data_IF_990021952779
#
_entry.id   IF_990021952779
#
_cell.length_a   1.000
_cell.length_b   1.000
_cell.length_c   1.000
_cell.angle_alpha   90.00
_cell.angle_beta   90.00
_cell.angle_gamma   90.00
#
_symmetry.space_group_name_H-M   'P 1'
#
loop_
_entity.id
_entity.type
_entity.pdbx_description
1 polymer ?
#
# COMPACT_ATOMS: atom_id res chain seq x y z
N UNK A 1 4.94 -10.82 -57.66
CA UNK A 1 4.46 -11.78 -56.06
C UNK A 1 5.59 -11.33 -54.52
N UNK A 2 5.01 -10.41 -54.18
CA UNK A 2 5.00 -10.54 -52.81
C UNK A 2 6.18 -10.79 -52.04
N UNK A 3 7.40 -9.56 -51.57
CA UNK A 3 8.35 -9.33 -50.88
C UNK A 3 8.15 -9.37 -49.31
N UNK A 4 7.20 -9.44 -48.62
CA UNK A 4 6.82 -8.77 -47.41
C UNK A 4 6.71 -10.42 -46.41
N UNK A 5 7.42 -10.95 -46.40
CA UNK A 5 6.84 -11.71 -44.99
C UNK A 5 8.18 -12.10 -44.67
N UNK A 6 8.19 -11.74 -43.29
CA UNK A 6 9.43 -12.21 -42.55
C UNK A 6 9.96 -11.77 -41.38
N UNK A 7 9.72 -10.27 -40.94
CA UNK A 7 9.94 -9.46 -39.49
C UNK A 7 8.69 -9.65 -38.70
N UNK A 8 8.55 -10.94 -38.08
CA UNK A 8 8.05 -11.29 -37.04
C UNK A 8 8.77 -10.57 -35.99
N UNK A 9 8.06 -9.04 -35.70
CA UNK A 9 9.05 -7.69 -34.38
C UNK A 9 9.63 -8.82 -33.71
N UNK A 10 10.59 -8.40 -33.38
CA UNK A 10 11.15 -8.35 -32.16
C UNK A 10 10.76 -7.57 -30.98
N UNK A 11 10.12 -8.19 -29.83
CA UNK A 11 9.55 -7.37 -28.94
C UNK A 11 10.41 -5.64 -28.44
N UNK A 12 9.73 -5.06 -29.12
CA UNK A 12 10.33 -3.94 -28.85
C UNK A 12 10.38 -3.11 -27.50
N UNK A 13 11.46 -3.37 -26.90
CA UNK A 13 11.58 -2.62 -25.58
C UNK A 13 10.70 -1.26 -25.68
N UNK A 14 10.20 -0.74 -24.81
CA UNK A 14 9.73 0.52 -24.87
C UNK A 14 10.85 1.62 -24.75
N UNK A 15 10.42 2.48 -26.08
CA UNK A 15 11.58 3.79 -25.70
C UNK A 15 11.35 4.49 -24.61
N UNK A 16 12.97 5.14 -24.12
CA UNK A 16 12.67 5.86 -22.95
C UNK A 16 11.51 7.44 -22.88
N UNK A 17 11.18 7.71 -23.77
CA UNK A 17 10.06 8.50 -23.79
C UNK A 17 8.74 7.39 -23.68
N UNK A 18 8.46 6.76 -23.85
CA UNK A 18 7.02 5.81 -24.08
C UNK A 18 7.06 5.47 -22.41
N UNK A 19 8.40 5.12 -22.11
CA UNK A 19 8.37 4.76 -21.00
C UNK A 19 8.27 5.84 -19.52
N UNK A 20 8.26 6.87 -19.93
CA UNK A 20 8.26 8.26 -19.29
C UNK A 20 6.41 7.88 -18.95
N UNK A 21 6.27 8.19 -19.93
CA UNK A 21 4.47 8.01 -20.45
C UNK A 21 3.86 7.46 -19.78
N UNK A 22 4.07 5.76 -20.16
CA UNK A 22 3.74 4.81 -19.19
C UNK A 22 3.82 4.55 -17.20
N UNK A 23 5.09 5.43 -17.08
CA UNK A 23 5.36 5.55 -15.66
C UNK A 23 4.32 6.32 -15.15
N UNK A 24 3.78 7.76 -15.88
CA UNK A 24 3.20 8.56 -15.36
C UNK A 24 1.86 8.13 -15.27
N UNK A 25 1.16 6.62 -16.70
CA UNK A 25 0.41 6.58 -16.41
C UNK A 25 -0.14 5.29 -15.41
N UNK A 26 0.83 4.62 -14.94
CA UNK A 26 1.10 3.54 -13.80
C UNK A 26 0.63 4.24 -12.56
N UNK A 27 1.17 5.90 -12.02
CA UNK A 27 0.89 6.62 -11.10
C UNK A 27 -0.48 7.20 -11.30
N UNK A 28 -1.26 7.37 -12.19
CA UNK A 28 -2.46 7.72 -12.24
C UNK A 28 -3.16 6.32 -11.99
N UNK A 29 -3.37 5.72 -12.66
CA UNK A 29 -3.94 4.09 -12.37
C UNK A 29 -4.04 3.88 -10.80
N UNK A 30 -3.03 3.90 -10.33
CA UNK A 30 -2.99 3.46 -8.62
C UNK A 30 -3.45 4.60 -7.90
N UNK A 31 -2.99 6.30 -8.41
CA UNK A 31 -4.03 7.11 -7.70
C UNK A 31 -5.18 7.00 -7.41
N UNK A 32 -6.06 6.20 -8.50
CA UNK A 32 -7.64 6.13 -8.75
C UNK A 32 -8.33 4.74 -8.01
N UNK A 33 -6.73 3.89 -7.67
CA UNK A 33 -7.44 2.44 -6.78
C UNK A 33 -7.59 2.93 -5.78
N UNK A 34 -9.04 3.10 -5.54
CA UNK A 34 -9.81 3.50 -4.02
C UNK A 34 -9.32 2.37 -2.61
N UNK A 35 -9.35 0.79 -3.29
CA UNK A 35 -8.84 -0.02 -1.92
C UNK A 35 -7.47 0.39 -1.57
N UNK A 36 -6.49 1.11 -2.58
CA UNK A 36 -5.53 1.15 -2.15
C UNK A 36 -5.20 2.90 -1.60
N UNK A 37 -5.77 3.55 -2.11
CA UNK A 37 -5.73 4.53 -1.47
C UNK A 37 -6.31 5.06 0.03
N UNK A 38 -7.85 4.05 0.28
CA UNK A 38 -7.74 3.75 1.37
C UNK A 38 -6.61 3.05 2.44
N UNK A 39 -6.27 2.36 1.89
CA UNK A 39 -4.93 1.20 2.56
C UNK A 39 -3.75 2.63 2.76
N UNK A 40 -3.41 3.08 2.49
CA UNK A 40 -2.52 4.42 2.04
C UNK A 40 -3.24 5.61 3.73
N UNK A 41 -4.41 6.09 3.48
CA UNK A 41 -4.98 7.08 4.51
C UNK A 41 -4.89 6.48 5.51
N UNK A 42 -5.42 5.06 5.61
CA UNK A 42 -5.73 4.52 7.09
C UNK A 42 -4.21 4.00 7.56
N UNK A 43 -3.24 3.56 6.99
CA UNK A 43 -2.10 3.39 6.97
C UNK A 43 -1.84 2.38 7.28
N UNK A 44 -2.70 1.31 6.73
CA UNK A 44 -2.51 -0.44 7.12
C UNK A 44 -1.23 -1.09 6.84
N UNK A 45 -0.38 -0.26 6.05
CA UNK A 45 1.05 -1.02 6.16
C UNK A 45 1.99 0.25 6.97
N UNK A 46 1.04 0.86 8.22
CA UNK A 46 2.14 1.62 9.22
C UNK A 46 2.37 2.99 8.08
N UNK A 47 3.62 4.46 8.93
CA UNK A 47 3.67 5.07 8.53
C UNK A 47 4.63 5.36 7.07
N UNK A 48 5.05 3.98 6.67
CA UNK A 48 5.55 3.70 5.56
C UNK A 48 4.61 3.59 4.10
N UNK A 49 3.63 3.33 4.62
CA UNK A 49 2.45 3.33 3.72
C UNK A 49 2.51 3.83 1.63
N UNK A 50 2.92 5.52 1.98
CA UNK A 50 3.31 6.01 0.97
C UNK A 50 4.48 5.66 0.39
N UNK A 51 5.29 4.69 0.95
CA UNK A 51 6.94 4.86 0.46
C UNK A 51 6.55 3.16 -0.28
N UNK A 52 5.24 2.56 0.18
CA UNK A 52 4.99 1.11 -0.02
C UNK A 52 4.26 1.57 -1.71
N UNK A 53 3.55 2.54 -1.61
CA UNK A 53 2.70 2.96 -2.75
C UNK A 53 3.42 3.47 -3.90
N UNK A 54 4.84 4.05 -3.38
CA UNK A 54 5.66 4.61 -4.44
C UNK A 54 6.84 3.29 -5.25
N UNK A 55 7.10 2.35 -3.84
CA UNK A 55 7.48 1.23 -4.10
C UNK A 55 6.93 0.28 -5.26
N UNK A 56 5.47 -0.57 -4.66
CA UNK A 56 4.84 -0.70 -6.25
C UNK A 56 4.36 -0.10 -7.12
N UNK A 57 4.53 1.37 -7.45
CA UNK A 57 4.60 2.10 -9.08
C UNK A 57 6.03 1.39 -9.68
N UNK A 58 7.18 1.62 -8.97
CA UNK A 58 8.10 1.15 -9.22
C UNK A 58 8.44 -0.06 -9.98
N UNK A 59 8.14 -1.11 -8.98
CA UNK A 59 8.36 -3.13 -9.04
C UNK A 59 7.39 -3.35 -10.62
N UNK A 60 6.13 -2.00 -10.51
CA UNK A 60 5.15 -2.62 -11.80
C UNK A 60 5.77 -1.68 -13.11
N UNK A 61 6.17 -0.73 -13.10
CA UNK A 61 7.46 -0.10 -14.03
C UNK A 61 8.21 -1.24 -14.86
N UNK A 62 9.01 -1.36 -13.57
CA UNK A 62 10.20 -2.85 -13.52
C UNK A 62 9.89 -4.13 -14.11
N UNK A 63 8.66 -4.42 -13.58
CA UNK A 63 8.03 -5.63 -14.37
C UNK A 63 7.79 -5.65 -15.37
N UNK A 64 7.29 -4.86 -16.05
CA UNK A 64 6.52 -4.55 -17.58
C UNK A 64 8.15 -4.50 -18.90
N UNK A 65 9.09 -3.92 -17.98
CA UNK A 65 10.29 -3.24 -19.33
C UNK A 65 11.42 -4.22 -18.78
N UNK A 66 11.15 -5.71 -17.74
CA UNK A 66 12.36 -6.18 -17.87
C UNK A 66 11.86 -7.64 -18.13
N UNK A 67 10.53 -7.86 -18.32
CA UNK A 67 9.42 -8.92 -18.91
C UNK A 67 10.05 -9.47 -20.06
N UNK A 68 10.72 -10.19 -20.84
CA UNK A 68 10.97 -10.33 -21.86
C UNK A 68 10.45 -11.45 -22.42
N UNK A 69 9.42 -11.83 -21.76
CA UNK A 69 8.45 -13.16 -21.71
C UNK A 69 7.48 -12.28 -21.86
N UNK A 70 5.95 -13.19 -22.73
CA UNK A 70 4.20 -12.59 -22.40
C UNK A 70 3.90 -12.70 -21.38
N UNK A 71 3.38 -11.54 -21.15
CA UNK A 71 2.81 -11.10 -20.04
C UNK A 71 1.42 -11.61 -19.83
N UNK A 72 0.83 -12.03 -18.88
CA UNK A 72 -0.05 -12.62 -18.49
C UNK A 72 -0.67 -11.28 -17.28
N UNK A 73 -2.09 -11.40 -17.42
CA UNK A 73 -2.63 -10.89 -16.86
C UNK A 73 -3.04 -11.42 -14.92
N UNK A 74 -3.05 -13.06 -15.11
CA UNK A 74 -2.97 -13.81 -13.98
C UNK A 74 -1.77 -13.80 -13.26
N UNK A 75 -0.44 -13.28 -13.41
CA UNK A 75 0.55 -13.15 -12.94
C UNK A 75 1.01 -11.59 -12.85
N UNK A 76 0.37 -10.62 -13.24
CA UNK A 76 -0.15 -9.12 -12.86
C UNK A 76 -0.84 -9.10 -11.68
N UNK A 77 -1.95 -10.05 -11.24
CA UNK A 77 -2.89 -10.28 -10.48
C UNK A 77 -2.26 -10.67 -9.43
N UNK A 78 -1.43 -11.79 -9.46
CA UNK A 78 -0.35 -12.19 -8.24
C UNK A 78 0.05 -11.36 -7.80
N UNK A 79 1.12 -11.10 -8.49
CA UNK A 79 2.03 -10.16 -8.08
C UNK A 79 1.29 -8.51 -6.87
N UNK A 80 0.14 -8.24 -7.59
CA UNK A 80 -0.56 -6.83 -7.15
C UNK A 80 -1.10 -7.43 -5.98
N UNK A 81 -1.57 -8.43 -5.40
CA UNK A 81 -1.93 -9.21 -4.59
C UNK A 81 -0.73 -9.45 -3.24
N UNK A 82 0.28 -10.19 -4.16
CA UNK A 82 1.57 -10.39 -2.86
C UNK A 82 1.78 -9.08 -2.30
N UNK A 83 1.66 -7.83 -2.92
CA UNK A 83 2.18 -6.77 -2.79
C UNK A 83 1.19 -6.05 -2.06
N UNK A 84 -0.08 -6.21 -1.95
CA UNK A 84 -1.08 -5.82 -0.82
C UNK A 84 -1.08 -6.70 0.35
N UNK A 85 -0.55 -7.78 0.36
CA UNK A 85 -0.84 -8.59 1.73
C UNK A 85 0.71 -8.24 2.35
N UNK A 86 1.91 -8.11 1.31
CA UNK A 86 3.10 -7.74 1.84
C UNK A 86 3.50 -6.43 2.27
N UNK A 87 3.06 -5.22 1.59
CA UNK A 87 2.88 -4.21 1.76
C UNK A 87 1.91 -3.20 3.17
N UNK A 88 0.98 -3.97 2.35
CA UNK A 88 -0.33 -2.66 3.13
C UNK A 88 -1.18 -3.87 4.11
N UNK A 89 -0.30 -5.32 4.43
CA UNK A 89 -0.84 -5.87 5.23
C UNK A 89 -2.45 -6.45 5.18
N UNK A 90 -3.13 -6.57 4.27
CA UNK A 90 -4.31 -6.30 3.62
C UNK A 90 -4.53 -7.32 2.58
N UNK A 91 -5.86 -7.99 2.47
CA UNK A 91 -6.10 -8.73 0.93
C UNK A 91 -7.21 -7.64 0.32
N UNK A 92 -7.67 -7.46 -1.06
CA UNK A 92 -8.51 -6.86 -1.36
C UNK A 92 -9.19 -8.04 -2.17
N UNK A 93 -10.64 -8.22 -1.89
CA UNK A 93 -11.76 -9.09 -2.23
C UNK A 93 -12.47 -8.56 -3.41
N UNK A 94 -12.95 -7.45 -3.65
CA UNK A 94 -13.41 -6.34 -4.08
C UNK A 94 -13.34 -6.17 -5.69
N UNK A 95 -12.58 -7.03 -6.17
CA UNK A 95 -12.68 -7.35 -7.69
C UNK A 95 -11.44 -5.93 -8.34
N UNK A 96 -11.00 -5.47 -7.25
CA UNK A 96 -10.70 -4.10 -8.35
C UNK A 96 -9.00 -4.93 -8.22
N UNK A 97 -8.24 -5.78 -7.74
CA UNK A 97 -6.95 -6.09 -8.19
C UNK A 97 -6.85 -6.41 -9.72
N UNK A 98 -8.18 -6.96 -10.52
CA UNK A 98 -8.33 -7.54 -11.61
C UNK A 98 -8.51 -6.37 -12.57
N UNK A 99 -9.48 -5.74 -12.04
CA UNK A 99 -9.93 -4.33 -12.76
C UNK A 99 -8.65 -3.41 -13.38
N UNK A 100 -7.55 -3.10 -12.42
CA UNK A 100 -6.45 -2.37 -11.96
C UNK A 100 -5.61 -3.21 -12.74
N UNK A 101 -5.58 -4.94 -13.19
CA UNK A 101 -4.32 -5.14 -13.69
C UNK A 101 -4.54 -5.30 -15.37
N UNK A 102 -6.21 -4.94 -15.61
CA UNK A 102 -6.45 -4.98 -16.55
C UNK A 102 -6.23 -3.60 -17.46
N UNK A 103 -6.94 -3.08 -16.89
CA UNK A 103 -5.66 -1.34 -16.78
C UNK A 103 -4.27 -0.93 -17.42
N UNK A 104 -4.15 -1.77 -16.54
CA UNK A 104 -2.46 -1.88 -16.68
C UNK A 104 -1.98 -2.27 -17.76
N UNK A 105 -2.61 -3.29 -18.26
CA UNK A 105 -2.12 -4.32 -19.54
C UNK A 105 -2.43 -3.55 -20.51
N UNK A 106 -3.82 -2.74 -20.72
CA UNK A 106 -4.20 -2.06 -21.97
C UNK A 106 -2.96 -0.50 -21.82
N UNK A 107 -2.45 -0.19 -20.76
CA UNK A 107 -1.96 0.88 -21.33
C UNK A 107 -0.59 0.68 -21.59
N UNK A 108 -0.18 -0.54 -21.08
CA UNK A 108 1.55 -1.06 -22.07
C UNK A 108 1.57 -1.36 -22.92
N UNK A 109 -0.08 -2.16 -24.03
CA UNK A 109 -0.29 -2.40 -24.96
C UNK A 109 -0.43 -1.21 -25.70
N UNK A 110 -1.10 -0.28 -25.35
CA UNK A 110 -1.09 1.55 -26.09
C UNK A 110 0.24 2.13 -25.96
N UNK A 111 0.75 2.10 -25.17
CA UNK A 111 2.30 2.23 -25.61
C UNK A 111 3.41 1.46 -26.20
N UNK A 112 2.54 0.24 -26.38
CA UNK A 112 3.63 -0.46 -27.54
C UNK A 112 3.24 -0.48 -28.80
N UNK A 113 2.05 0.24 -28.98
CA UNK A 113 1.33 0.70 -30.35
C UNK A 113 1.76 2.00 -30.68
N UNK A 114 2.36 2.81 -29.71
CA UNK A 114 2.00 4.30 -29.83
C UNK A 114 0.83 5.09 -29.60
N UNK A 115 0.22 4.57 -29.42
CA UNK A 115 -1.23 5.12 -28.83
C UNK A 115 -1.86 5.52 -27.60
N UNK A 116 -1.64 6.45 -27.04
CA UNK A 116 -1.67 6.87 -25.31
C UNK A 116 -3.18 7.60 -24.87
N UNK A 117 -4.14 6.48 -25.36
CA UNK A 117 -5.99 7.01 -25.33
C UNK A 117 -6.28 6.79 -24.08
N UNK A 118 -5.54 5.84 -23.65
CA UNK A 118 -6.10 5.76 -22.48
C UNK A 118 -5.18 6.53 -20.94
N UNK A 119 -4.30 6.45 -21.10
CA UNK A 119 -3.38 7.82 -20.93
C UNK A 119 -3.69 9.25 -20.87
N UNK A 120 -4.37 9.62 -21.67
CA UNK A 120 -5.13 11.18 -22.30
C UNK A 120 -6.34 10.88 -21.00
N UNK A 121 -6.80 9.70 -21.72
CA UNK A 121 -8.41 10.00 -20.60
C UNK A 121 -7.99 9.88 -19.65
N UNK A 122 -6.74 8.94 -18.51
CA UNK A 122 -6.94 9.54 -16.74
C UNK A 122 -6.38 10.47 -16.71
N UNK A 123 -5.16 11.34 -17.14
CA UNK A 123 -5.19 12.41 -17.30
C UNK A 123 -6.26 13.56 -17.29
N UNK A 124 -7.16 13.23 -17.94
CA UNK A 124 -8.79 14.44 -18.37
C UNK A 124 -9.35 14.31 -17.14
N UNK A 125 -9.58 12.91 -16.22
CA UNK A 125 -10.57 12.83 -15.53
C UNK A 125 -10.12 12.30 -14.07
N UNK A 126 -8.22 13.01 -14.21
CA UNK A 126 -7.78 13.22 -13.03
C UNK A 126 -8.38 14.82 -12.58
N UNK A 127 -8.99 14.49 -11.27
CA UNK A 127 -8.66 16.08 -10.22
C UNK A 127 -7.76 16.87 -10.72
N UNK A 128 -7.81 17.68 -11.51
CA UNK A 128 -7.13 18.86 -11.55
C UNK A 128 -6.31 19.49 -9.79
N UNK A 129 -5.76 18.33 -9.05
CA UNK A 129 -5.12 18.50 -7.59
C UNK A 129 -3.82 20.25 -8.25
N UNK A 130 -4.13 21.03 -8.55
CA UNK A 130 -3.53 21.93 -8.31
C UNK A 130 -4.20 23.47 -9.11
N UNK A 131 -5.87 23.72 -8.15
CA UNK A 131 -6.95 24.36 -8.55
C UNK A 131 -7.14 25.23 -7.20
N UNK A 132 -6.48 24.77 -6.37
CA UNK A 132 -6.79 25.65 -5.00
C UNK A 132 -5.55 26.44 -4.37
N UNK A 133 -5.63 27.48 -4.92
CA UNK A 133 -3.91 28.31 -4.45
C UNK A 133 -4.52 29.75 -4.99
N UNK A 134 -5.66 30.22 -5.30
CA UNK A 134 -5.60 32.22 -5.35
C UNK A 134 -7.38 32.09 -5.39
N UNK A 135 -7.52 32.22 -3.71
CA UNK A 135 -8.29 33.40 -3.19
C UNK A 135 -8.73 33.33 -1.65
N UNK A 136 -7.77 34.67 -1.09
CA UNK A 136 -8.56 35.33 0.19
C UNK A 136 -7.10 36.25 0.27
N UNK A 137 -7.58 36.99 -0.35
CA UNK A 137 -6.89 38.96 -0.59
C UNK A 137 -8.44 39.51 1.03
N UNK A 138 -8.10 39.68 2.09
CA UNK A 138 -8.55 40.60 2.85
C UNK A 138 -7.64 41.59 3.25
N UNK A 139 -7.94 42.60 2.64
CA UNK A 139 -7.52 44.05 3.31
C UNK A 139 -8.56 44.93 3.98
N UNK A 140 -8.50 44.57 5.39
CA UNK A 140 -9.23 45.43 6.29
C UNK A 140 -8.18 46.18 7.30
N UNK A 141 -7.97 47.45 7.67
CA UNK A 141 -7.53 48.19 7.80
C UNK A 141 -7.69 48.41 9.30
N UNK A 142 -6.75 49.37 10.43
CA UNK A 142 -6.57 49.74 11.12
C UNK A 142 -7.39 49.24 12.92
N UNK A 143 -6.88 49.46 13.90
CA UNK A 143 -7.25 49.23 15.23
C UNK A 143 -6.22 48.61 15.91
N UNK A 144 -5.22 50.12 16.57
CA UNK A 144 -4.35 49.79 18.52
C UNK A 144 -4.61 48.77 18.91
N UNK A 145 -3.38 49.05 20.18
CA UNK A 145 -2.97 48.24 21.21
C UNK A 145 -2.83 47.34 21.90
N UNK A 146 -1.88 47.46 22.77
CA UNK A 146 -1.97 46.91 24.11
C UNK A 146 -1.10 45.34 24.38
N UNK A 147 0.24 45.55 25.06
CA UNK A 147 1.09 44.42 25.34
C UNK A 147 0.99 43.41 25.73
N UNK A 148 1.92 42.69 26.00
CA UNK A 148 2.57 41.96 27.19
C UNK A 148 3.53 40.94 26.95
N UNK A 149 4.94 40.93 27.49
CA UNK A 149 6.11 40.65 27.87
C UNK A 149 5.78 39.35 28.20
N UNK A 150 6.45 38.39 27.74
CA UNK A 150 6.24 36.53 28.50
C UNK A 150 7.93 35.62 28.10
N UNK A 151 8.14 36.05 28.90
CA UNK A 151 9.95 35.16 29.17
C UNK A 151 9.75 34.03 29.12
N UNK A 152 9.76 33.32 28.78
CA UNK A 152 10.72 31.87 29.12
C UNK A 152 11.15 30.69 28.64
N UNK A 153 12.06 30.66 28.27
CA UNK A 153 12.67 29.32 28.18
C UNK A 153 14.23 29.02 29.01
N UNK A 154 14.69 27.73 29.16
CA UNK A 154 14.14 26.72 28.97
C UNK A 154 14.88 25.71 30.43
N UNK A 155 14.53 24.35 30.15
CA UNK A 155 15.32 23.59 30.47
C UNK A 155 14.73 22.15 32.17
N UNK A 156 14.05 21.04 31.61
CA UNK A 156 14.14 20.05 32.03
C UNK A 156 15.04 18.67 32.03
N UNK A 157 16.14 19.27 33.20
CA UNK A 157 17.16 18.10 32.80
C UNK A 157 16.37 16.70 33.65
N UNK A 158 16.17 15.81 33.13
CA UNK A 158 15.62 14.07 33.50
C UNK A 158 16.45 13.14 32.94
N UNK A 159 17.67 13.33 33.88
CA UNK A 159 18.70 12.18 33.75
C UNK A 159 18.02 11.11 33.99
N UNK A 160 18.04 9.69 33.11
CA UNK A 160 17.80 8.36 33.46
C UNK A 160 18.82 7.76 34.10
N UNK A 161 19.13 7.61 34.99
CA UNK A 161 19.70 6.16 35.93
C UNK A 161 19.58 4.62 35.22
N UNK A 162 20.28 4.24 34.48
CA UNK A 162 20.12 3.13 33.93
C UNK A 162 21.19 2.20 34.91
N UNK A 163 20.89 1.55 36.05
CA UNK A 163 21.82 0.65 37.46
C UNK A 163 21.77 -1.11 36.20
N UNK A 164 22.83 -1.01 35.93
CA UNK A 164 22.49 -2.48 35.20
C UNK A 164 23.14 -3.79 35.88
N UNK A 165 22.15 -4.08 36.89
CA UNK A 165 21.78 -5.22 37.70
C UNK A 165 22.18 -6.44 37.06
N UNK A 166 23.21 -7.12 37.31
CA UNK A 166 24.02 -8.60 36.87
C UNK A 166 23.63 -9.71 37.68
N UNK A 167 23.23 -10.86 37.53
CA UNK A 167 23.72 -12.12 38.77
C UNK A 167 22.51 -12.40 39.02
N UNK A 168 22.30 -13.82 39.29
CA UNK A 168 23.28 -15.17 38.82
C UNK A 168 22.42 -16.24 38.44
N UNK A 169 23.29 -17.20 38.27
CA UNK A 169 22.60 -18.94 37.81
C UNK A 169 22.35 -19.69 38.86
N UNK A 170 21.14 -20.56 39.07
CA UNK A 170 21.79 -21.87 39.61
C UNK A 170 20.39 -22.68 38.40
N UNK A 171 20.50 -24.30 38.19
CA UNK A 171 19.93 -25.46 37.38
C UNK A 171 19.36 -25.98 38.43
N UNK A 172 18.22 -26.25 37.42
CA UNK A 172 17.52 -27.65 37.53
C UNK A 172 17.06 -28.53 36.42
N UNK A 173 17.66 -29.97 36.86
CA UNK A 173 17.73 -30.90 35.44
C UNK A 173 16.41 -31.43 34.76
N UNK A 174 16.69 -32.22 33.50
CA UNK A 174 15.95 -33.42 33.03
C UNK A 174 14.36 -33.11 33.17
N UNK A 175 13.61 -33.67 32.55
CA UNK A 175 13.85 -35.02 31.26
C UNK A 175 13.12 -34.28 30.37
N UNK A 176 13.09 -35.38 28.87
CA UNK A 176 12.76 -35.34 27.39
C UNK A 176 11.08 -36.23 28.00
N UNK A 177 10.48 -35.10 26.77
CA UNK A 177 9.98 -36.63 26.31
C UNK A 177 8.67 -36.07 25.41
N UNK A 178 9.11 -36.54 23.85
CA UNK A 178 8.48 -36.37 22.34
C UNK A 178 6.41 -36.85 22.71
N UNK A 179 5.85 -35.90 22.16
CA UNK A 179 5.10 -37.02 21.67
C UNK A 179 4.18 -35.98 20.54
N UNK A 180 4.20 -36.27 19.26
CA UNK A 180 3.45 -36.19 18.10
C UNK A 180 2.05 -36.26 18.23
N UNK A 181 0.94 -35.36 17.88
CA UNK A 181 -0.26 -35.64 17.64
C UNK A 181 -0.68 -35.24 16.10
N UNK A 182 -1.25 -36.47 15.37
CA UNK A 182 -1.49 -36.24 13.90
C UNK A 182 -3.45 -35.88 14.48
N UNK A 183 -3.92 -35.12 13.68
CA UNK A 183 -5.20 -35.67 13.12
C UNK A 183 -5.91 -34.48 12.48
N UNK A 184 -5.92 -35.11 11.18
CA UNK A 184 -6.94 -35.48 10.15
C UNK A 184 -7.98 -34.68 10.23
N UNK A 185 -8.17 -34.00 8.86
CA UNK A 185 -8.87 -33.77 7.88
C UNK A 185 -10.43 -34.15 8.08
N UNK A 186 -11.68 -33.34 8.50
CA UNK A 186 -13.18 -33.77 7.85
C UNK A 186 -13.87 -32.55 9.04
N UNK A 187 -15.35 -31.77 9.01
CA UNK A 187 -15.47 -31.38 7.33
C UNK A 187 -17.01 -30.57 8.24
N UNK A 188 -16.60 -29.08 7.10
CA UNK A 188 -17.36 -28.25 7.15
C UNK A 188 -19.32 -28.40 8.56
N UNK A 189 -19.32 -26.88 8.88
CA UNK A 189 -20.66 -26.99 8.72
C UNK A 189 -20.81 -25.14 10.01
N UNK A 190 -21.20 -24.50 9.34
CA UNK A 190 -22.01 -23.18 10.23
C UNK A 190 -21.96 -23.41 11.56
N UNK A 191 -22.20 -22.73 12.51
CA UNK A 191 -22.16 -22.09 13.57
C UNK A 191 -21.35 -20.65 14.32
N UNK A 192 -21.10 -19.65 13.99
CA UNK A 192 -20.54 -18.72 14.92
C UNK A 192 -21.65 -19.20 16.31
N UNK A 193 -20.28 -19.95 17.64
CA UNK A 193 -20.81 -19.97 18.63
C UNK A 193 -21.22 -18.86 20.18
N UNK A 194 -22.26 -18.42 20.45
CA UNK A 194 -22.82 -17.55 21.34
C UNK A 194 -22.10 -17.41 22.60
N UNK A 195 -20.84 -16.57 22.89
CA UNK A 195 -20.09 -15.83 24.13
C UNK A 195 -21.71 -15.83 25.11
N UNK A 196 -21.89 -16.84 25.88
CA UNK A 196 -22.56 -16.18 27.18
C UNK A 196 -21.93 -15.41 28.04
N UNK A 197 -22.39 -14.26 28.53
CA UNK A 197 -21.76 -12.80 29.55
C UNK A 197 -22.19 -13.76 30.67
N UNK A 198 -20.73 -14.51 31.48
CA UNK A 198 -20.88 -14.58 32.54
C UNK A 198 -21.20 -13.51 33.47
N UNK A 199 -22.52 -12.86 34.17
CA UNK A 199 -23.22 -12.01 35.18
C UNK A 199 -22.34 -12.76 36.46
N UNK A 200 -21.23 -12.38 37.24
CA UNK A 200 -21.16 -12.35 39.06
C UNK A 200 -21.99 -11.92 39.90
N UNK A 201 -22.80 -12.70 40.65
CA UNK A 201 -23.89 -12.09 40.89
C UNK A 201 -23.46 -11.93 42.39
N UNK A 202 -22.85 -11.09 43.06
CA UNK A 202 -22.06 -11.63 44.62
C UNK A 202 -23.17 -10.70 46.08
N UNK A 203 -22.64 -11.85 46.55
CA UNK A 203 -23.37 -12.10 48.10
C UNK A 203 -23.38 -11.11 48.65
N UNK A 204 -24.04 -10.26 49.31
CA UNK A 204 -24.49 -9.98 50.48
C UNK A 204 -24.25 -10.74 51.52
N UNK A 205 -23.19 -10.18 52.56
CA UNK A 205 -23.21 -10.49 53.80
C UNK A 205 -23.60 -9.38 54.88
N UNK A 206 -24.30 -10.44 56.16
CA UNK A 206 -24.66 -9.46 56.87
C UNK A 206 -23.86 -8.61 57.79
#
# INVERSE_FOLDING_TARGET
MDPFNGVRGTPQPLSAETLSLFTEGVGLVLSRWTALQMAVENEWGGRASLQHLQKLSTDLVSWFSQSNAPLYIDDLEMMLDEKMLLSFNSVFEDGSIEEVAEQLMILHEECLNGNFETLCQLRASSPATQAVSQSRKVSEEEGSDDSTDDEHEPASDMALDIEPEQMAVDPVKSKSSSKVVQLSSKEIAEGWAPVTSRRNRGKRSS
#
